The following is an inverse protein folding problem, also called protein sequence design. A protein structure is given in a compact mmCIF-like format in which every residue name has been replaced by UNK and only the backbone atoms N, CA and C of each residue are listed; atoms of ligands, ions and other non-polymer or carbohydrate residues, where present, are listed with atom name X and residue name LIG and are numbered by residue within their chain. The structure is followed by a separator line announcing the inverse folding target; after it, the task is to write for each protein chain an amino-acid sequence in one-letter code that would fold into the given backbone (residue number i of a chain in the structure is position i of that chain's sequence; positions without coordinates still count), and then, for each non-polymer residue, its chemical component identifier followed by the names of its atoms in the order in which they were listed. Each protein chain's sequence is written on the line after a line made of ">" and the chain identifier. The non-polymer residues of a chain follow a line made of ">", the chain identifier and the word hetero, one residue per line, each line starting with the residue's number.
data_IF_484538478134
#
_entry.id   IF_484538478134
#
_cell.length_a   1.000
_cell.length_b   1.000
_cell.length_c   1.000
_cell.angle_alpha   90.00
_cell.angle_beta   90.00
_cell.angle_gamma   90.00
#
_symmetry.space_group_name_H-M   'P 1'
#
loop_
_entity.id
_entity.type
_entity.pdbx_description
1 polymer ?
#
# COMPACT_ATOMS: atom_id res chain seq x y z
N UNK A 1 3.92 -17.84 -5.50
CA UNK A 1 2.79 -19.17 -4.97
C UNK A 1 2.09 -18.48 -4.60
N UNK A 2 0.88 -18.05 -5.13
CA UNK A 2 -0.52 -17.37 -4.68
C UNK A 2 -1.14 -18.11 -3.49
N UNK A 3 -1.76 -18.06 -2.35
CA UNK A 3 -2.33 -18.77 -1.21
C UNK A 3 -3.46 -18.30 -1.48
N UNK A 4 -4.54 -19.35 -1.59
CA UNK A 4 -6.03 -19.13 -1.32
C UNK A 4 -6.57 -18.52 0.12
N UNK A 5 -7.59 -17.54 0.14
CA UNK A 5 -7.83 -17.17 1.55
C UNK A 5 -9.32 -17.18 0.88
N UNK A 6 -9.96 -17.93 2.00
CA UNK A 6 -11.23 -17.83 2.60
C UNK A 6 -11.57 -16.68 3.66
N UNK A 7 -12.62 -16.43 2.58
CA UNK A 7 -13.17 -15.32 3.84
C UNK A 7 -14.81 -15.28 3.72
N UNK A 8 -15.34 -14.91 5.22
CA UNK A 8 -16.85 -14.88 5.45
C UNK A 8 -17.41 -13.12 5.32
N UNK A 9 -18.17 -13.31 4.37
CA UNK A 9 -18.93 -11.72 4.20
C UNK A 9 -20.42 -11.93 4.45
N UNK A 10 -20.67 -10.77 5.22
CA UNK A 10 -21.89 -10.69 5.10
C UNK A 10 -23.04 -10.14 4.22
N UNK A 11 -24.36 -10.44 3.91
CA UNK A 11 -24.88 -10.40 2.54
C UNK A 11 -24.97 -9.41 1.85
N UNK A 12 -24.68 -8.22 2.56
CA UNK A 12 -24.49 -6.66 2.35
C UNK A 12 -22.80 -6.37 1.77
N UNK A 13 -22.00 -6.68 2.19
CA UNK A 13 -20.45 -7.08 1.44
C UNK A 13 -20.28 -7.90 0.34
N UNK A 14 -21.19 -8.72 0.53
CA UNK A 14 -20.92 -9.82 -0.89
C UNK A 14 -21.85 -9.16 -2.22
N UNK A 15 -22.55 -8.54 -1.52
CA UNK A 15 -23.47 -7.31 -2.77
C UNK A 15 -22.74 -6.96 -3.43
N UNK A 16 -22.04 -5.72 -2.62
CA UNK A 16 -21.13 -4.52 -2.63
C UNK A 16 -19.63 -5.35 -3.46
N UNK A 17 -19.18 -6.43 -3.13
CA UNK A 17 -18.20 -6.82 -3.86
C UNK A 17 -18.46 -7.41 -5.50
N UNK A 18 -19.88 -7.97 -5.32
CA UNK A 18 -20.28 -8.44 -6.81
C UNK A 18 -21.01 -7.81 -7.87
N UNK A 19 -21.29 -6.39 -6.79
CA UNK A 19 -21.32 -4.95 -8.02
C UNK A 19 -20.29 -4.65 -8.54
N UNK A 20 -19.29 -4.37 -7.59
CA UNK A 20 -18.01 -4.02 -8.30
C UNK A 20 -17.25 -5.03 -9.01
N UNK A 21 -17.78 -6.17 -8.88
CA UNK A 21 -16.79 -7.04 -10.00
C UNK A 21 -18.02 -7.93 -11.05
N UNK A 22 -19.10 -6.99 -11.97
CA UNK A 22 -19.78 -6.92 -12.70
C UNK A 22 -19.17 -6.60 -14.35
N UNK A 23 -19.84 -7.05 -15.46
CA UNK A 23 -19.22 -6.65 -16.44
C UNK A 23 -19.28 -5.45 -16.69
N UNK A 24 -19.73 -4.02 -16.29
CA UNK A 24 -20.09 -2.99 -16.41
C UNK A 24 -19.19 -2.26 -15.34
N UNK A 25 -18.03 -2.47 -14.48
CA UNK A 25 -17.39 -2.36 -13.91
C UNK A 25 -16.05 -2.32 -14.19
N UNK A 26 -15.08 -2.33 -13.08
CA UNK A 26 -13.57 -1.90 -13.56
C UNK A 26 -12.79 -3.61 -13.27
N UNK A 27 -13.29 -4.07 -12.80
CA UNK A 27 -12.64 -5.83 -11.88
C UNK A 27 -13.47 -6.47 -12.33
N UNK A 28 -12.92 -7.95 -13.03
CA UNK A 28 -13.79 -8.91 -13.75
C UNK A 28 -14.07 -9.87 -12.92
N UNK A 29 -13.34 -9.88 -11.52
CA UNK A 29 -13.59 -11.09 -10.81
C UNK A 29 -13.94 -10.70 -8.85
N UNK A 30 -14.86 -10.95 -8.02
CA UNK A 30 -14.64 -10.52 -7.09
C UNK A 30 -12.86 -10.42 -5.97
N UNK A 31 -12.27 -11.57 -6.25
CA UNK A 31 -11.48 -12.07 -5.88
C UNK A 31 -10.26 -10.35 -6.40
N UNK A 32 -10.31 -10.03 -7.38
CA UNK A 32 -9.43 -9.14 -8.03
C UNK A 32 -9.93 -8.01 -7.33
N UNK A 33 -10.68 -7.85 -7.47
CA UNK A 33 -11.38 -5.88 -6.24
C UNK A 33 -11.31 -6.26 -4.81
N UNK A 34 -11.39 -7.65 -4.40
CA UNK A 34 -10.86 -7.65 -2.91
C UNK A 34 -8.94 -7.94 -2.57
N UNK A 35 -8.31 -8.26 -4.11
CA UNK A 35 -6.82 -8.10 -3.91
C UNK A 35 -6.30 -6.39 -3.61
N UNK A 36 -7.24 -5.48 -4.58
CA UNK A 36 -6.45 -4.59 -5.55
C UNK A 36 -7.73 -3.18 -3.81
N UNK A 37 -8.60 -4.11 -2.88
CA UNK A 37 -9.03 -3.15 -2.03
C UNK A 37 -7.84 -3.70 -0.33
N UNK A 38 -7.28 -4.75 -0.73
CA UNK A 38 -6.33 -5.03 0.14
C UNK A 38 -4.54 -4.35 0.16
N UNK A 39 -4.60 -4.13 -1.15
CA UNK A 39 -3.33 -3.44 -1.69
C UNK A 39 -3.65 -1.55 -1.42
N UNK A 40 -4.88 -1.04 -1.38
CA UNK A 40 -4.74 0.13 -1.17
C UNK A 40 -4.49 0.17 0.27
N UNK A 41 -5.61 -0.68 1.41
CA UNK A 41 -5.84 -0.74 2.61
C UNK A 41 -4.34 -0.42 3.04
N UNK A 42 -3.19 -1.49 2.82
CA UNK A 42 -1.73 -1.33 2.90
C UNK A 42 -1.05 -0.59 2.36
N UNK A 43 -1.34 -0.03 1.21
CA UNK A 43 -0.69 1.63 0.87
C UNK A 43 -0.99 2.93 2.07
N UNK A 44 -2.39 3.02 2.34
CA UNK A 44 -2.44 3.89 2.96
C UNK A 44 -1.87 3.62 4.21
N UNK A 45 -2.18 2.13 4.81
CA UNK A 45 -1.82 1.97 6.42
C UNK A 45 0.17 2.56 5.94
N UNK A 46 0.69 2.17 5.31
CA UNK A 46 2.19 2.60 5.13
C UNK A 46 2.66 3.45 5.05
N UNK A 47 1.52 4.64 3.97
CA UNK A 47 2.24 5.80 4.17
C UNK A 47 1.58 6.80 6.05
N UNK A 48 0.82 6.28 6.40
CA UNK A 48 0.69 6.88 7.54
C UNK A 48 1.62 6.52 8.36
N UNK A 49 1.77 4.91 8.65
CA UNK A 49 2.89 5.10 9.34
C UNK A 49 4.36 5.51 9.48
N UNK A 50 4.91 5.61 8.38
CA UNK A 50 6.03 6.23 7.74
C UNK A 50 5.93 7.89 8.29
N UNK A 51 4.52 8.49 8.07
CA UNK A 51 4.59 9.57 8.45
C UNK A 51 4.67 9.98 10.23
N UNK A 52 3.74 8.98 10.85
CA UNK A 52 4.13 8.76 11.81
C UNK A 52 5.69 8.66 12.94
N UNK A 53 6.27 7.37 11.94
CA UNK A 53 7.77 7.70 12.56
C UNK A 53 8.63 8.29 12.20
N UNK A 54 8.35 9.31 11.05
CA UNK A 54 9.38 10.65 10.97
C UNK A 54 8.92 11.51 11.72
N UNK A 55 7.55 12.03 12.28
CA UNK A 55 7.60 12.79 13.33
C UNK A 55 7.76 12.39 14.50
N UNK A 56 8.32 11.45 14.94
CA UNK A 56 8.83 10.57 16.33
C UNK A 56 10.12 10.98 16.28
N UNK A 57 10.60 10.48 14.62
CA UNK A 57 12.26 10.90 14.76
C UNK A 57 12.64 12.70 14.98
N UNK A 58 12.07 13.24 14.14
CA UNK A 58 11.51 14.58 14.52
C UNK A 58 12.14 14.93 15.79
N UNK A 59 10.87 14.71 16.39
CA UNK A 59 11.08 14.97 17.96
C UNK A 59 12.15 14.44 19.32
N UNK A 60 12.40 13.56 18.34
CA UNK A 60 13.81 12.96 19.36
C UNK A 60 15.23 13.15 18.71
N UNK A 61 14.84 14.17 17.86
CA UNK A 61 16.25 14.42 16.83
C UNK A 61 17.15 13.29 16.63
N UNK A 62 16.01 12.54 15.85
CA UNK A 62 16.93 10.91 15.68
C UNK A 62 16.85 11.36 13.82
N UNK A 63 18.02 12.10 13.24
CA UNK A 63 17.83 12.57 12.16
C UNK A 63 19.09 11.30 11.61
N UNK A 64 19.11 10.85 10.13
CA UNK A 64 19.92 10.64 9.44
C UNK A 64 21.02 11.30 9.22
N UNK A 65 22.80 10.91 9.00
CA UNK A 65 23.44 11.86 9.16
C UNK A 65 23.74 12.59 7.29
N UNK A 66 23.04 11.87 6.64
CA UNK A 66 23.37 11.85 5.23
C UNK A 66 22.28 13.18 5.19
N UNK A 67 22.41 14.35 4.13
CA UNK A 67 21.89 14.83 3.53
C UNK A 67 21.24 14.34 2.41
N UNK A 68 19.99 14.93 2.07
CA UNK A 68 19.23 14.90 0.76
C UNK A 68 20.25 14.53 -0.69
N UNK A 69 21.11 15.80 -0.46
CA UNK A 69 22.30 16.36 -1.52
C UNK A 69 23.10 14.79 -1.18
N UNK A 70 23.57 14.11 -0.56
CA UNK A 70 24.31 13.02 -0.36
C UNK A 70 23.98 11.53 -0.91
N UNK A 71 22.69 11.41 -0.25
CA UNK A 71 22.48 10.67 -1.08
C UNK A 71 21.79 10.87 -3.19
N UNK A 72 21.77 11.66 -3.41
CA UNK A 72 21.88 12.26 -4.98
C UNK A 72 23.15 11.95 -5.01
N UNK A 73 23.75 12.01 -4.80
CA UNK A 73 25.76 11.76 -5.35
C UNK A 73 25.93 10.58 -5.56
N UNK A 74 25.49 9.80 -4.32
CA UNK A 74 25.45 8.33 -4.72
C UNK A 74 24.86 7.50 -5.54
N UNK A 75 23.46 7.81 -5.89
CA UNK A 75 22.85 7.51 -7.61
C UNK A 75 23.04 7.65 -8.54
N UNK A 76 24.50 8.47 -8.38
CA UNK A 76 24.81 9.01 -9.89
C UNK A 76 26.08 8.37 -10.41
N UNK A 77 26.98 7.66 -9.05
CA UNK A 77 27.99 7.27 -9.46
C UNK A 77 27.85 5.31 -9.73
N UNK A 78 27.02 5.20 -9.66
CA UNK A 78 26.26 3.60 -9.90
C UNK A 78 25.96 3.69 -11.74
N UNK A 79 26.54 4.14 -12.41
CA UNK A 79 26.23 4.69 -13.95
C UNK A 79 27.81 5.18 -15.00
N UNK A 80 28.32 4.70 -13.94
CA UNK A 80 29.82 4.42 -15.06
C UNK A 80 30.16 3.11 -15.46
#
# INVERSE_FOLDING_TARGET
>A
MSSSLNIELTDKLRRYVDMRASDDDVYATPSEYIRDLIGRDMEDYFIVSEIIQGLREIRNQEFVPESILDILQEDNLDCG
#
